data_IF_110950398346
#
_entry.id   IF_110950398346
#
_cell.length_a   1.000
_cell.length_b   1.000
_cell.length_c   1.000
_cell.angle_alpha   90.00
_cell.angle_beta   90.00
_cell.angle_gamma   90.00
#
_symmetry.space_group_name_H-M   'P 1'
#
loop_
_entity.id
_entity.type
_entity.pdbx_description
1 polymer ?
#
# COMPACT_ATOMS: atom_id res chain seq x y z
N UNK A 1 -33.33 -27.10 -10.29
CA UNK A 1 -32.07 -27.28 -11.04
C UNK A 1 -31.79 -25.99 -11.85
N UNK A 2 -32.32 -25.00 -12.39
CA UNK A 2 -31.51 -24.29 -12.47
C UNK A 2 -30.78 -23.44 -11.78
N UNK A 3 -31.12 -22.68 -10.87
CA UNK A 3 -30.42 -22.09 -9.29
C UNK A 3 -29.20 -22.38 -9.38
N UNK A 4 -29.47 -24.11 -9.11
CA UNK A 4 -28.02 -24.64 -8.40
C UNK A 4 -27.15 -24.36 -9.59
N UNK A 5 -27.30 -24.61 -11.07
CA UNK A 5 -26.43 -24.08 -12.03
C UNK A 5 -25.90 -22.65 -11.78
N UNK A 6 -26.85 -21.54 -11.75
CA UNK A 6 -26.25 -20.34 -11.86
C UNK A 6 -25.47 -20.09 -10.79
N UNK A 7 -26.23 -20.90 -9.15
CA UNK A 7 -25.31 -20.71 -8.22
C UNK A 7 -23.52 -21.19 -8.03
N UNK A 8 -23.49 -22.46 -8.64
CA UNK A 8 -22.60 -23.43 -9.25
C UNK A 8 -21.38 -22.12 -10.24
N UNK A 9 -22.10 -21.40 -11.17
CA UNK A 9 -21.21 -20.42 -11.82
C UNK A 9 -21.35 -19.24 -11.54
N UNK A 10 -21.72 -18.90 -10.56
CA UNK A 10 -21.08 -17.86 -9.48
C UNK A 10 -20.26 -17.84 -9.12
N UNK A 11 -19.72 -19.03 -8.03
CA UNK A 11 -19.05 -19.76 -7.06
C UNK A 11 -17.96 -20.05 -8.00
N UNK A 12 -17.77 -20.53 -9.83
CA UNK A 12 -16.55 -20.76 -10.57
C UNK A 12 -16.10 -19.68 -11.11
N UNK A 13 -16.73 -18.81 -11.52
CA UNK A 13 -16.74 -16.95 -12.04
C UNK A 13 -16.04 -16.53 -11.36
N UNK A 14 -15.58 -16.80 -9.68
CA UNK A 14 -15.26 -15.73 -8.57
C UNK A 14 -13.44 -16.26 -8.71
N UNK A 15 -13.09 -16.03 -10.02
CA UNK A 15 -11.48 -16.27 -10.02
C UNK A 15 -11.00 -15.06 -9.24
N UNK A 16 -11.10 -15.22 -7.71
CA UNK A 16 -10.17 -14.39 -6.76
C UNK A 16 -9.31 -13.72 -7.36
N UNK A 17 -8.76 -12.48 -7.66
CA UNK A 17 -7.75 -11.46 -8.30
C UNK A 17 -6.48 -12.29 -8.09
N UNK A 18 -5.91 -12.96 -9.32
CA UNK A 18 -4.58 -13.97 -9.35
C UNK A 18 -3.41 -13.29 -8.95
N UNK A 19 -3.19 -12.45 -7.68
CA UNK A 19 -1.46 -12.02 -8.13
C UNK A 19 -0.21 -12.80 -8.49
N UNK A 20 -0.25 -13.28 -9.42
CA UNK A 20 0.91 -14.73 -9.64
C UNK A 20 2.02 -14.09 -9.39
N UNK A 21 2.00 -12.75 -9.91
CA UNK A 21 3.63 -11.86 -9.62
C UNK A 21 3.31 -10.54 -8.88
N UNK A 22 3.45 -10.84 -7.59
CA UNK A 22 3.74 -9.70 -6.56
C UNK A 22 5.08 -8.81 -7.17
N UNK A 23 4.85 -7.58 -6.80
CA UNK A 23 6.07 -6.76 -7.64
C UNK A 23 7.32 -7.37 -6.76
N UNK A 24 8.48 -7.24 -7.50
CA UNK A 24 9.70 -7.28 -6.68
C UNK A 24 9.76 -6.04 -5.66
N UNK A 25 10.35 -5.98 -4.54
CA UNK A 25 10.91 -5.04 -3.77
C UNK A 25 11.63 -3.81 -4.29
N UNK A 26 10.79 -2.89 -4.01
CA UNK A 26 10.85 -1.63 -4.66
C UNK A 26 11.38 -0.54 -3.88
N UNK A 27 11.70 0.53 -3.69
CA UNK A 27 12.31 1.94 -3.25
C UNK A 27 11.77 3.18 -4.05
N UNK A 28 10.78 3.35 -3.94
CA UNK A 28 10.29 4.66 -4.87
C UNK A 28 10.16 6.22 -3.58
N UNK A 29 11.20 7.16 -4.44
CA UNK A 29 10.98 8.60 -4.06
C UNK A 29 10.30 9.11 -4.57
N UNK A 30 9.29 10.58 -3.94
CA UNK A 30 8.85 10.99 -4.67
C UNK A 30 8.61 12.37 -4.23
N UNK A 31 9.20 13.32 -4.76
CA UNK A 31 8.98 15.13 -4.53
C UNK A 31 7.68 15.82 -4.49
N UNK A 32 7.25 16.05 -3.67
CA UNK A 32 5.49 17.09 -4.34
C UNK A 32 6.40 18.63 -4.18
N UNK A 33 5.65 19.24 -5.63
CA UNK A 33 5.91 20.37 -5.84
C UNK A 33 4.54 20.75 -5.81
N UNK A 34 4.28 22.28 -5.55
CA UNK A 34 3.34 23.25 -5.84
C UNK A 34 4.20 24.62 -6.04
N UNK A 35 3.17 24.61 -7.14
CA UNK A 35 3.62 25.99 -7.98
C UNK A 35 5.44 26.25 -8.07
N UNK A 36 6.13 25.13 -8.12
CA UNK A 36 7.44 25.32 -8.53
C UNK A 36 8.24 25.30 -7.17
N UNK A 37 7.88 24.88 -5.78
CA UNK A 37 8.28 25.27 -4.66
C UNK A 37 7.78 23.90 -4.10
N UNK A 38 9.20 23.06 -3.50
CA UNK A 38 9.18 22.04 -2.70
C UNK A 38 8.32 21.65 -1.31
N UNK A 39 6.92 21.04 -1.43
CA UNK A 39 6.03 21.03 0.00
C UNK A 39 6.14 19.60 0.40
N UNK A 40 6.38 18.62 -0.21
CA UNK A 40 6.59 17.33 0.64
C UNK A 40 8.02 16.35 -0.29
N UNK A 41 7.94 15.21 0.31
CA UNK A 41 8.30 14.29 0.38
C UNK A 41 8.04 12.92 0.73
N UNK A 42 7.70 11.92 0.00
CA UNK A 42 7.18 11.28 0.20
C UNK A 42 7.86 9.69 -0.06
N UNK A 43 8.62 8.38 0.80
CA UNK A 43 8.96 7.38 0.42
C UNK A 43 8.00 6.17 0.53
N UNK A 44 8.19 5.41 -0.46
CA UNK A 44 7.51 4.15 -0.50
C UNK A 44 8.23 3.25 -0.36
N UNK A 45 8.50 1.99 0.34
CA UNK A 45 9.30 1.01 0.23
C UNK A 45 8.59 -0.89 0.02
N UNK A 46 8.92 -0.79 -0.22
CA UNK A 46 7.99 -2.15 -0.19
C UNK A 46 9.53 -3.23 -0.51
N UNK A 47 8.98 -4.52 0.91
CA UNK A 47 10.27 -5.09 1.04
C UNK A 47 9.73 -6.34 1.36
N UNK A 48 10.32 -7.56 0.71
CA UNK A 48 9.80 -8.47 1.08
C UNK A 48 10.43 -9.40 2.06
N UNK A 49 9.71 -9.92 3.06
CA UNK A 49 9.73 -10.74 4.05
C UNK A 49 10.14 -12.43 3.62
N UNK A 50 10.18 -12.73 4.79
CA UNK A 50 10.11 -14.77 4.83
C UNK A 50 9.00 -14.80 5.31
N UNK A 51 8.66 -16.08 4.44
CA UNK A 51 7.33 -16.98 4.39
C UNK A 51 6.01 -15.57 3.55
N UNK A 52 6.19 -15.52 2.16
CA UNK A 52 5.57 -14.80 1.39
C UNK A 52 4.52 -13.26 1.81
N UNK A 53 5.55 -12.99 3.22
CA UNK A 53 4.69 -11.47 3.64
C UNK A 53 5.42 -10.86 3.35
N UNK A 54 4.45 -9.72 3.09
CA UNK A 54 5.34 -8.43 2.38
C UNK A 54 5.19 -7.04 3.71
N UNK A 55 6.43 -6.71 3.72
CA UNK A 55 6.16 -5.29 4.14
C UNK A 55 5.72 -4.07 3.38
N UNK A 56 4.89 -3.33 3.48
CA UNK A 56 4.62 -1.70 2.65
C UNK A 56 4.90 -0.98 3.70
N UNK A 57 5.96 0.37 3.80
CA UNK A 57 6.06 1.04 4.14
C UNK A 57 6.31 2.41 3.39
N UNK A 58 5.26 3.61 4.29
CA UNK A 58 4.95 4.47 3.16
C UNK A 58 5.53 5.79 4.56
N UNK A 59 6.39 6.88 4.03
CA UNK A 59 6.73 7.77 5.02
C UNK A 59 6.11 8.76 4.40
N UNK A 60 5.57 10.08 4.40
CA UNK A 60 5.44 11.43 3.97
C UNK A 60 5.34 12.42 5.04
N UNK A 61 6.13 13.22 4.43
CA UNK A 61 7.08 14.48 5.02
C UNK A 61 6.63 15.63 3.95
N UNK A 62 6.16 16.85 5.22
CA UNK A 62 6.44 18.00 4.50
C UNK A 62 7.82 19.00 4.57
N UNK A 63 7.60 19.70 3.72
CA UNK A 63 9.32 19.97 3.09
C UNK A 63 8.76 21.64 2.72
N UNK A 64 10.08 22.50 2.99
CA UNK A 64 10.28 23.64 2.15
C UNK A 64 9.53 24.63 3.36
N UNK A 65 9.00 25.28 2.59
CA UNK A 65 8.28 26.61 3.42
C UNK A 65 7.18 26.44 4.55
N UNK A 66 6.75 25.09 3.86
CA UNK A 66 5.67 24.80 4.64
C UNK A 66 5.84 24.35 5.83
N UNK A 67 6.94 23.79 6.17
CA UNK A 67 8.03 22.65 7.35
C UNK A 67 7.77 24.00 8.15
N UNK A 68 7.86 24.58 8.41
CA UNK A 68 8.30 25.72 8.93
C UNK A 68 6.77 26.32 9.70
N UNK A 69 5.75 26.24 9.23
CA UNK A 69 4.25 26.30 9.59
C UNK A 69 3.77 25.03 10.64
N UNK A 70 4.32 23.77 9.98
CA UNK A 70 3.43 22.88 10.22
C UNK A 70 4.25 21.11 10.25
N UNK A 71 4.96 20.70 11.02
CA UNK A 71 5.69 19.62 10.72
C UNK A 71 4.80 18.23 10.76
N UNK A 72 4.24 17.75 9.32
CA UNK A 72 3.33 16.73 9.42
C UNK A 72 3.93 15.53 9.36
N UNK A 73 4.65 14.71 9.69
CA UNK A 73 5.01 13.19 9.61
C UNK A 73 4.09 12.31 9.61
N UNK A 74 3.37 11.79 8.19
CA UNK A 74 2.88 10.60 8.20
C UNK A 74 3.62 9.21 7.98
N UNK A 75 3.07 8.62 8.36
CA UNK A 75 3.75 6.99 8.51
C UNK A 75 2.88 6.23 8.42
N UNK A 76 2.59 5.05 7.26
CA UNK A 76 1.43 4.13 7.08
C UNK A 76 2.64 2.56 6.98
N UNK A 77 2.10 1.94 8.09
CA UNK A 77 2.36 0.48 7.63
C UNK A 77 1.42 -0.30 7.41
N UNK A 78 1.58 -1.36 6.05
CA UNK A 78 1.05 -1.98 5.52
C UNK A 78 1.39 -3.33 5.63
N UNK A 79 0.86 -4.02 6.06
CA UNK A 79 1.50 -5.69 6.16
C UNK A 79 0.99 -6.50 5.39
N UNK A 80 0.61 -7.06 4.13
CA UNK A 80 0.55 -7.78 3.15
C UNK A 80 0.48 -9.48 3.43
N UNK A 81 0.16 -10.27 3.84
CA UNK A 81 0.17 -11.55 3.73
C UNK A 81 -0.17 -11.91 2.48
N UNK A 82 0.20 -12.77 1.57
CA UNK A 82 0.12 -13.94 0.96
C UNK A 82 -0.13 -15.45 1.37
N UNK A 83 -1.48 -15.45 1.40
CA UNK A 83 -1.85 -17.02 2.25
C UNK A 83 -2.76 -17.80 1.30
N UNK A 84 -2.39 -18.36 0.54
CA UNK A 84 -2.68 -19.48 -0.14
C UNK A 84 -3.55 -18.89 -1.69
N UNK A 85 -2.77 -17.95 -1.99
CA UNK A 85 -3.15 -17.14 -3.29
C UNK A 85 -4.27 -15.90 -2.86
N UNK A 86 -4.98 -15.83 -1.81
CA UNK A 86 -5.44 -15.12 -1.41
C UNK A 86 -4.77 -13.46 -0.81
N UNK A 87 -4.69 -12.39 -0.97
CA UNK A 87 -3.99 -11.30 -0.14
C UNK A 87 -4.63 -10.64 0.93
N UNK A 88 -4.67 -10.99 2.06
CA UNK A 88 -4.68 -9.65 3.32
C UNK A 88 -3.70 -8.78 3.27
N UNK A 89 -4.73 -8.00 3.71
CA UNK A 89 -4.10 -6.82 3.59
C UNK A 89 -4.73 -5.87 5.04
N UNK A 90 -3.37 -5.81 5.88
CA UNK A 90 -3.33 -5.06 7.23
C UNK A 90 -3.04 -3.85 7.14
N UNK A 91 -3.68 -2.75 7.29
CA UNK A 91 -3.18 -1.14 7.41
C UNK A 91 -2.46 -0.56 8.11
N UNK A 92 -2.07 -0.08 9.03
CA UNK A 92 -1.93 1.08 10.45
C UNK A 92 -1.23 2.16 9.36
N UNK A 93 -2.03 3.07 9.85
CA UNK A 93 -1.54 4.69 10.21
C UNK A 93 -1.52 4.88 10.95
N UNK A 94 -0.15 5.77 11.09
CA UNK A 94 0.30 6.59 12.41
C UNK A 94 0.37 7.78 11.64
N UNK A 95 -0.82 8.56 11.59
CA UNK A 95 -0.13 10.59 11.81
C UNK A 95 0.33 10.79 12.78
N UNK A 96 1.50 11.42 12.76
CA UNK A 96 2.33 12.55 13.90
C UNK A 96 2.38 14.19 12.95
N UNK A 97 1.97 14.78 14.27
CA UNK A 97 1.77 16.46 14.12
C UNK A 97 2.28 16.60 15.23
N UNK A 98 3.29 17.11 15.03
CA UNK A 98 4.55 18.30 15.86
C UNK A 98 4.50 19.88 15.83
#
# INVERSE_FOLDING_TARGET
MKALFVALFLLLSNNGIYANDFPPPFTAEYKVYAKGFSVGKGTRTLTRLKKGKFLFKTVAETTGFLSFFKKIRFIALGLFFVVRKSLFVSIACLGVSW
#
